data_IF_340806964413
#
_entry.id   IF_340806964413
#
_cell.length_a   1.000
_cell.length_b   1.000
_cell.length_c   1.000
_cell.angle_alpha   90.00
_cell.angle_beta   90.00
_cell.angle_gamma   90.00
#
_symmetry.space_group_name_H-M   'P 1'
#
loop_
_entity.id
_entity.type
_entity.pdbx_description
1 polymer ?
#
# COMPACT_ATOMS: atom_id res chain seq x y z
N UNK A 1 -4.27 9.74 -19.46
CA UNK A 1 -3.47 10.02 -18.82
C UNK A 1 -3.90 11.06 -17.18
N UNK A 2 -3.26 10.66 -15.89
CA UNK A 2 -3.41 11.46 -15.28
C UNK A 2 -1.90 11.78 -14.46
N UNK A 3 -1.86 13.22 -14.54
CA UNK A 3 -0.13 13.40 -14.27
C UNK A 3 -0.16 14.52 -12.79
N UNK A 4 1.01 14.52 -12.43
CA UNK A 4 1.12 15.34 -10.96
C UNK A 4 1.90 16.57 -11.54
N UNK A 5 2.05 17.46 -11.16
CA UNK A 5 2.98 19.01 -10.70
C UNK A 5 3.69 18.16 -9.16
N UNK A 6 5.01 18.32 -9.49
CA UNK A 6 5.70 18.69 -7.86
C UNK A 6 5.24 19.68 -7.16
N UNK A 7 5.00 19.59 -5.77
CA UNK A 7 4.90 20.25 -5.14
C UNK A 7 5.16 19.92 -3.89
N UNK A 8 5.63 20.84 -3.26
CA UNK A 8 6.02 20.75 -1.80
C UNK A 8 5.05 19.97 -0.43
N UNK A 9 3.82 20.57 -1.02
CA UNK A 9 2.65 19.67 -0.20
C UNK A 9 2.08 18.56 -0.59
N UNK A 10 2.80 17.87 -1.73
CA UNK A 10 2.06 17.34 -2.39
C UNK A 10 3.27 16.04 -1.75
N UNK A 11 2.97 14.81 -1.02
CA UNK A 11 3.56 13.96 -0.38
C UNK A 11 2.61 12.60 -0.83
N UNK A 12 3.82 11.78 -1.02
CA UNK A 12 3.58 10.28 -1.21
C UNK A 12 3.48 9.46 0.54
N UNK A 13 2.29 9.10 0.90
CA UNK A 13 2.10 8.78 1.81
C UNK A 13 1.49 7.15 2.06
N UNK A 14 2.62 6.22 2.44
CA UNK A 14 2.81 4.89 2.19
C UNK A 14 2.57 4.11 4.15
N UNK A 15 1.56 3.13 3.61
CA UNK A 15 1.02 1.86 4.56
C UNK A 15 1.55 0.41 4.33
N UNK A 16 1.78 -0.36 4.97
CA UNK A 16 2.02 -1.51 4.83
C UNK A 16 1.77 -2.18 5.55
N UNK A 17 1.20 -3.23 5.97
CA UNK A 17 0.48 -4.79 6.82
C UNK A 17 1.06 -5.98 6.26
N UNK A 18 1.36 -6.78 7.62
CA UNK A 18 1.78 -8.11 7.46
C UNK A 18 1.57 -9.02 8.11
N UNK A 19 0.62 -10.33 8.30
CA UNK A 19 0.32 -11.05 9.28
C UNK A 19 1.16 -12.63 9.21
N UNK A 20 1.11 -12.61 10.23
CA UNK A 20 1.84 -14.19 10.42
C UNK A 20 0.83 -15.17 10.66
N UNK A 21 1.13 -16.27 10.00
CA UNK A 21 0.44 -17.20 9.99
C UNK A 21 -0.85 -17.62 9.94
N UNK A 22 -2.01 -16.70 9.38
CA UNK A 22 -3.48 -16.25 8.86
C UNK A 22 -4.06 -17.14 8.48
N UNK A 23 -3.39 -18.35 8.17
CA UNK A 23 -3.97 -19.72 7.60
C UNK A 23 -3.43 -21.07 8.39
N UNK A 24 -4.07 -21.82 9.19
CA UNK A 24 -3.29 -22.51 10.09
C UNK A 24 -2.58 -23.47 9.36
N UNK A 25 -3.29 -24.34 8.31
CA UNK A 25 -2.46 -25.29 7.30
C UNK A 25 -1.27 -24.84 6.47
N UNK A 26 -1.44 -23.73 6.15
CA UNK A 26 -0.28 -23.20 4.85
C UNK A 26 0.67 -22.38 5.74
N UNK A 27 0.41 -21.74 6.84
CA UNK A 27 1.64 -21.30 7.57
C UNK A 27 2.14 -19.83 6.63
N UNK A 28 1.08 -19.79 5.92
CA UNK A 28 1.71 -18.46 4.77
C UNK A 28 1.69 -17.51 5.84
N UNK A 29 2.36 -16.05 5.46
CA UNK A 29 2.27 -14.98 6.22
C UNK A 29 1.33 -14.23 4.49
N UNK A 30 0.60 -13.46 5.18
CA UNK A 30 -0.12 -12.56 4.28
C UNK A 30 0.39 -11.00 4.22
N UNK A 31 0.21 -10.27 3.36
CA UNK A 31 1.55 -9.06 3.57
C UNK A 31 0.81 -8.24 2.39
N UNK A 32 0.63 -7.04 2.78
CA UNK A 32 0.21 -5.94 1.33
C UNK A 32 0.78 -4.19 2.38
N UNK A 33 0.33 -3.62 1.19
CA UNK A 33 0.57 -1.82 0.97
C UNK A 33 -0.60 -1.82 0.42
N UNK A 34 -0.30 -0.17 0.54
CA UNK A 34 -1.01 0.67 -0.14
C UNK A 34 -0.34 2.70 -0.76
N UNK A 35 -0.08 3.18 -1.27
CA UNK A 35 0.51 4.31 -1.54
C UNK A 35 -0.90 5.24 -1.96
N UNK A 36 -0.75 6.10 -0.85
CA UNK A 36 -1.56 7.01 -1.18
C UNK A 36 -1.07 8.43 -1.61
N UNK A 37 -1.83 8.98 -2.51
CA UNK A 37 -1.39 10.50 -2.94
C UNK A 37 -2.51 11.65 -3.05
N UNK A 38 -2.03 12.68 -2.56
CA UNK A 38 -3.69 13.42 -2.07
C UNK A 38 -4.87 12.65 -1.34
N UNK A 39 -4.96 12.17 -0.45
CA UNK A 39 -5.57 11.23 0.06
C UNK A 39 -6.33 10.10 -0.87
N UNK A 40 -5.74 9.75 -2.30
CA UNK A 40 -6.40 8.94 -2.90
C UNK A 40 -5.19 7.53 -3.48
N UNK A 41 -5.90 6.37 -3.09
CA UNK A 41 -5.09 5.39 -3.48
C UNK A 41 -4.60 5.11 -5.16
N UNK A 42 -2.90 5.25 -4.97
CA UNK A 42 -2.56 5.15 -6.72
C UNK A 42 -1.21 3.95 -6.80
N UNK A 43 -1.08 3.27 -6.06
CA UNK A 43 -0.54 1.73 -5.53
C UNK A 43 -1.08 1.13 -4.61
N UNK A 44 -1.37 -0.35 -4.84
CA UNK A 44 -1.79 -1.21 -3.96
C UNK A 44 -1.18 -2.60 -4.55
N UNK A 45 -0.60 -3.64 -2.86
CA UNK A 45 -0.42 -5.17 -3.83
C UNK A 45 -0.80 -5.95 -2.12
N UNK A 46 -1.61 -6.99 -2.48
CA UNK A 46 -1.78 -8.22 -1.87
C UNK A 46 -1.13 -9.24 -2.20
N UNK A 47 -0.46 -9.78 -1.02
CA UNK A 47 0.29 -11.22 -1.13
C UNK A 47 -0.74 -12.31 -1.13
#
# INVERSE_FOLDING_TARGET
>A
MLTYRRSKSLEIIGYSDSDFAGCQDSRKSTSGYIYLLAAGAVYWRSA
#
